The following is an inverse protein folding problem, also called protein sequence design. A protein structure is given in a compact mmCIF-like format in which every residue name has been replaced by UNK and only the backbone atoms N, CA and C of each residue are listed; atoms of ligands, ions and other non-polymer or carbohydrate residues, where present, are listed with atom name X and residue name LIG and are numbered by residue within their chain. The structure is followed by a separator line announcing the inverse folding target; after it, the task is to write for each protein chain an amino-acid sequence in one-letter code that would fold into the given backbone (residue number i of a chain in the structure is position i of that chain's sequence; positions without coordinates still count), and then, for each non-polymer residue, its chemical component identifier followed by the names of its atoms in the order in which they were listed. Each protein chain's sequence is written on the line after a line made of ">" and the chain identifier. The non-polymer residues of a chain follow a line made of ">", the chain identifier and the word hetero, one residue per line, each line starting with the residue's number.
data_IF_090883346471
#
_entry.id   IF_090883346471
#
_cell.length_a   1.000
_cell.length_b   1.000
_cell.length_c   1.000
_cell.angle_alpha   90.00
_cell.angle_beta   90.00
_cell.angle_gamma   90.00
#
_symmetry.space_group_name_H-M   'P 1'
#
loop_
_entity.id
_entity.type
_entity.pdbx_description
1 polymer ?
#
# COMPACT_ATOMS: atom_id res chain seq x y z
N UNK A 1 -8.66 -18.94 -0.23
CA UNK A 1 -7.60 -18.40 0.23
C UNK A 1 -7.16 -17.13 -0.54
N UNK A 2 -6.81 -16.31 0.11
CA UNK A 2 -5.98 -15.18 -0.12
C UNK A 2 -4.51 -15.19 -0.32
N UNK A 3 -3.72 -14.62 -1.20
CA UNK A 3 -2.33 -14.00 -0.96
C UNK A 3 -1.94 -12.77 -1.29
N UNK A 4 -1.08 -11.94 -0.42
CA UNK A 4 -0.72 -10.66 -0.50
C UNK A 4 1.05 -10.99 -0.96
N UNK A 5 1.53 -10.42 -1.77
CA UNK A 5 2.83 -10.26 -1.95
C UNK A 5 3.07 -8.84 -1.48
N UNK A 6 4.56 -8.93 -0.84
CA UNK A 6 4.60 -7.51 0.02
C UNK A 6 6.06 -6.90 -0.40
N UNK A 7 6.15 -5.49 -0.45
CA UNK A 7 6.72 -4.74 -0.80
C UNK A 7 7.64 -4.83 -1.62
N UNK A 8 6.89 -4.94 -2.92
CA UNK A 8 7.30 -4.88 -4.18
C UNK A 8 7.25 -2.66 -4.23
N UNK A 9 8.54 -2.78 -5.21
CA UNK A 9 9.62 -1.38 -5.36
C UNK A 9 9.86 -1.11 -6.96
N UNK A 10 8.85 -2.03 -7.70
CA UNK A 10 9.16 -1.86 -9.13
C UNK A 10 7.29 -2.39 -9.84
N UNK A 11 7.57 -1.74 -11.06
CA UNK A 11 5.96 -1.95 -11.66
C UNK A 11 6.28 -3.65 -12.39
N UNK A 12 7.46 -4.36 -12.87
CA UNK A 12 7.54 -5.53 -13.29
C UNK A 12 7.12 -6.41 -12.38
N UNK A 13 7.90 -6.19 -11.13
CA UNK A 13 7.66 -7.30 -9.82
C UNK A 13 6.25 -7.20 -9.44
N UNK A 14 5.41 -6.28 -9.30
CA UNK A 14 3.85 -6.11 -9.24
C UNK A 14 2.83 -6.52 -10.18
N UNK A 15 3.44 -6.75 -11.56
CA UNK A 15 3.04 -7.41 -12.51
C UNK A 15 2.99 -8.76 -12.76
N UNK A 16 4.30 -9.43 -12.09
CA UNK A 16 4.81 -10.68 -12.21
C UNK A 16 3.93 -11.80 -11.29
N UNK A 17 3.95 -10.90 -9.81
CA UNK A 17 3.18 -11.12 -8.87
C UNK A 17 1.21 -11.32 -8.99
N UNK A 18 1.25 -10.09 -9.25
CA UNK A 18 -0.62 -10.32 -10.46
C UNK A 18 -0.49 -11.26 -11.31
N UNK A 19 0.66 -12.14 -12.26
CA UNK A 19 0.85 -12.90 -12.69
C UNK A 19 0.64 -14.09 -12.48
N UNK A 20 0.81 -14.15 -11.44
CA UNK A 20 1.11 -15.19 -10.47
C UNK A 20 0.31 -16.16 -9.85
N UNK A 21 -1.24 -15.44 -9.98
CA UNK A 21 -1.99 -15.17 -9.04
C UNK A 21 -2.35 -14.65 -7.42
N UNK A 22 -1.15 -13.38 -7.23
CA UNK A 22 -1.38 -12.58 -6.18
C UNK A 22 -2.95 -12.01 -6.21
N UNK A 23 -3.82 -12.36 -4.76
CA UNK A 23 -4.64 -11.51 -4.92
C UNK A 23 -4.32 -10.02 -4.26
N UNK A 24 -3.47 -9.42 -3.25
CA UNK A 24 -3.08 -8.57 -3.25
C UNK A 24 -1.98 -8.01 -3.17
N UNK A 25 -1.00 -7.06 -3.74
CA UNK A 25 0.43 -6.26 -3.33
C UNK A 25 0.74 -5.27 -2.82
N UNK A 26 1.49 -5.37 -2.36
CA UNK A 26 1.97 -4.32 -0.90
C UNK A 26 2.95 -3.16 -1.42
N UNK A 27 3.10 -1.82 -1.17
CA UNK A 27 4.00 -0.71 -1.06
C UNK A 27 4.14 -0.35 0.00
N UNK A 28 5.48 -0.09 0.39
CA UNK A 28 5.86 0.31 1.70
C UNK A 28 5.71 1.92 1.53
N UNK A 29 5.45 2.34 2.77
CA UNK A 29 5.41 3.95 2.43
C UNK A 29 5.97 4.23 3.94
N UNK A 30 7.15 3.44 4.30
CA UNK A 30 7.70 3.56 5.82
C UNK A 30 9.04 4.02 5.60
N UNK A 31 9.37 5.27 5.74
CA UNK A 31 11.00 5.92 5.56
C UNK A 31 11.93 5.02 6.30
N UNK A 32 13.09 4.55 5.69
CA UNK A 32 14.25 3.90 6.19
C UNK A 32 14.37 2.85 6.54
N UNK A 33 13.35 2.01 5.50
CA UNK A 33 13.64 0.51 5.20
C UNK A 33 14.00 0.34 4.22
N UNK A 34 14.85 -1.15 3.70
CA UNK A 34 15.17 -1.36 2.10
C UNK A 34 14.30 -1.22 1.10
N UNK A 35 13.16 -1.42 1.09
CA UNK A 35 11.80 -1.39 0.49
C UNK A 35 10.91 0.14 0.35
N UNK A 36 10.99 0.64 1.09
CA UNK A 36 10.71 1.73 1.33
C UNK A 36 10.74 2.48 -0.13
N UNK A 37 9.13 3.42 -0.47
CA UNK A 37 8.88 3.72 -1.63
C UNK A 37 8.78 5.49 -1.02
N UNK A 38 9.54 6.01 -1.89
CA UNK A 38 9.50 7.48 -1.85
C UNK A 38 8.56 7.54 -3.25
N UNK A 39 7.68 9.43 -2.33
CA UNK A 39 6.98 9.84 -3.30
C UNK A 39 6.64 9.99 -4.35
N UNK A 40 8.02 9.45 -5.25
CA UNK A 40 8.52 9.84 -6.49
C UNK A 40 8.08 8.95 -7.44
N UNK A 41 7.09 9.49 -8.64
CA UNK A 41 7.06 8.39 -10.10
C UNK A 41 6.37 7.22 -9.27
N UNK A 42 5.85 7.16 -8.36
CA UNK A 42 4.74 5.86 -8.35
C UNK A 42 3.21 5.53 -8.91
N UNK A 43 3.12 6.77 -9.87
CA UNK A 43 1.20 6.86 -10.72
C UNK A 43 1.69 5.10 -11.34
N UNK A 44 2.33 4.54 -11.62
CA UNK A 44 1.93 2.98 -11.88
C UNK A 44 1.12 2.52 -10.76
N UNK A 45 1.15 2.54 -9.77
CA UNK A 45 0.65 1.74 -8.89
C UNK A 45 -1.01 1.86 -8.90
N UNK A 46 -1.68 2.88 -9.17
CA UNK A 46 -2.63 3.28 -9.94
C UNK A 46 -3.21 1.97 -10.76
N UNK A 47 -2.16 2.11 -11.96
CA UNK A 47 -1.95 1.03 -13.20
C UNK A 47 -1.93 -0.62 -12.52
N UNK A 48 -1.75 -0.98 -11.39
CA UNK A 48 -2.01 -2.11 -11.27
C UNK A 48 -3.40 -2.79 -11.05
N UNK A 49 -3.63 -3.92 -12.72
CA UNK A 49 -5.22 -4.46 -12.29
C UNK A 49 -4.54 -5.99 -11.90
N UNK A 50 -5.74 -6.45 -11.62
CA UNK A 50 -5.77 -7.95 -11.09
C UNK A 50 -5.33 -8.66 -9.69
N UNK A 51 -4.63 -7.51 -9.12
CA UNK A 51 -5.05 -7.57 -7.38
C UNK A 51 -5.37 -6.32 -6.71
N UNK A 52 -5.58 -6.48 -5.40
CA UNK A 52 -5.93 -5.30 -4.62
C UNK A 52 -4.54 -4.52 -4.43
N UNK A 53 -4.63 -3.40 -3.95
CA UNK A 53 -3.34 -3.00 -3.84
C UNK A 53 -3.74 -2.25 -2.05
N UNK A 54 -2.17 -2.80 -1.66
CA UNK A 54 -2.43 -2.29 -0.42
C UNK A 54 -1.20 -1.64 -0.15
N UNK A 55 -1.69 -0.04 0.67
CA UNK A 55 -0.05 0.53 1.44
C UNK A 55 0.33 0.33 2.92
N UNK A 56 1.39 0.15 2.69
CA UNK A 56 1.64 -0.32 4.49
C UNK A 56 2.32 0.93 5.20
N UNK A 57 2.01 1.71 6.29
CA UNK A 57 2.43 2.57 6.96
C UNK A 57 2.68 2.00 8.49
N UNK A 58 3.32 2.87 8.95
CA UNK A 58 4.09 2.70 10.28
C UNK A 58 4.47 4.41 11.01
N UNK A 59 3.48 4.52 12.13
CA UNK A 59 3.53 5.72 12.87
C UNK A 59 3.22 6.78 11.93
N UNK A 60 2.84 6.67 10.71
CA UNK A 60 2.60 7.91 9.88
C UNK A 60 1.32 9.06 10.11
N UNK A 61 1.45 10.21 9.93
CA UNK A 61 0.23 11.32 10.01
C UNK A 61 -0.92 11.04 9.45
N UNK A 62 -2.21 10.54 9.99
CA UNK A 62 -3.45 10.39 8.89
C UNK A 62 -3.80 11.02 7.88
N UNK A 63 -3.15 12.41 7.98
CA UNK A 63 -3.02 13.18 6.68
C UNK A 63 -2.37 12.69 5.41
N UNK A 64 -0.97 11.74 5.65
CA UNK A 64 -0.30 11.90 4.94
C UNK A 64 -0.96 10.10 4.28
N UNK A 65 -1.18 9.67 5.26
CA UNK A 65 -1.83 7.89 4.72
C UNK A 65 -2.71 8.21 3.59
N UNK A 66 -3.79 9.37 4.26
CA UNK A 66 -4.80 9.43 3.16
C UNK A 66 -4.82 10.08 1.55
N UNK A 67 -3.25 11.23 2.11
CA UNK A 67 -3.17 11.76 0.81
C UNK A 67 -2.44 10.56 0.01
N UNK A 68 -1.89 9.46 0.20
CA UNK A 68 -1.20 8.81 -0.78
C UNK A 68 -2.31 7.54 -0.76
N UNK A 69 -3.05 6.86 -0.08
CA UNK A 69 -4.11 6.29 -0.51
C UNK A 69 -5.14 6.95 -1.71
N UNK A 70 -5.21 8.09 -2.07
CA UNK A 70 -6.24 8.76 -2.60
C UNK A 70 -5.16 8.94 -3.89
N UNK A 71 -3.92 9.69 -3.47
CA UNK A 71 -2.85 9.72 -4.72
C UNK A 71 -2.96 8.61 -5.85
N UNK A 72 -3.21 7.47 -5.08
CA UNK A 72 -2.51 6.19 -5.76
C UNK A 72 -3.91 5.27 -5.84
N UNK A 73 -5.11 5.83 -5.53
CA UNK A 73 -6.22 5.32 -5.88
C UNK A 73 -5.82 3.48 -4.59
N UNK A 74 -5.12 3.35 -3.58
CA UNK A 74 -5.07 2.39 -2.79
C UNK A 74 -6.33 1.71 -2.67
N UNK A 75 -6.49 0.46 -2.59
CA UNK A 75 -7.68 -0.46 -1.85
C UNK A 75 -7.55 -0.60 -0.50
N UNK A 76 -6.29 -0.52 0.06
CA UNK A 76 -6.59 -1.24 1.45
C UNK A 76 -4.87 -0.19 2.08
N UNK A 77 -5.22 0.42 3.23
CA UNK A 77 -4.07 0.52 4.34
C UNK A 77 -4.00 -0.47 5.45
N UNK A 78 -2.50 -0.57 5.34
CA UNK A 78 -2.28 -1.54 6.29
C UNK A 78 -1.43 -0.63 7.57
N UNK A 79 -1.51 -0.59 8.31
CA UNK A 79 -1.09 -0.08 9.77
C UNK A 79 -0.08 -0.94 10.18
N UNK A 80 1.01 -0.50 10.90
CA UNK A 80 1.91 -1.29 10.95
C UNK A 80 2.82 -0.87 12.31
N UNK A 81 2.68 0.10 12.97
CA UNK A 81 2.82 0.90 13.79
C UNK A 81 1.62 0.74 15.73
N UNK A 82 2.33 2.11 16.16
CA UNK A 82 1.13 2.29 17.25
C UNK A 82 -0.21 2.90 16.95
N UNK A 83 -0.56 3.66 15.45
CA UNK A 83 -1.51 4.28 15.63
C UNK A 83 -2.56 4.31 16.12
N UNK A 84 -3.35 5.27 16.74
CA UNK A 84 -4.58 5.34 17.71
C UNK A 84 -5.82 4.59 16.81
N UNK A 85 -6.58 4.26 17.80
CA UNK A 85 -7.82 3.40 16.69
C UNK A 85 -8.95 4.33 16.39
N UNK A 86 -8.50 5.86 16.69
CA UNK A 86 -9.08 7.07 15.94
C UNK A 86 -8.94 6.92 14.34
N UNK A 87 -7.78 6.11 14.07
CA UNK A 87 -7.71 6.65 12.89
C UNK A 87 -8.58 5.23 11.55
N UNK A 88 -9.13 3.95 12.75
CA UNK A 88 -10.10 2.97 11.72
C UNK A 88 -11.64 3.90 11.45
N UNK A 89 -12.12 4.60 12.19
CA UNK A 89 -13.23 6.04 12.13
C UNK A 89 -12.94 6.63 10.67
N UNK A 90 -11.22 7.17 10.67
CA UNK A 90 -11.59 8.09 8.89
C UNK A 90 -10.51 7.13 8.22
N UNK A 91 -9.89 6.24 8.16
CA UNK A 91 -9.67 5.05 7.22
C UNK A 91 -10.89 4.34 6.54
N UNK A 92 -11.53 3.69 7.55
CA UNK A 92 -13.12 3.44 7.22
C UNK A 92 -12.88 1.86 6.96
N UNK A 93 -13.77 0.82 6.31
CA UNK A 93 -13.94 -0.98 6.35
C UNK A 93 -12.18 -1.33 5.73
N UNK A 94 -11.69 -0.14 5.07
CA UNK A 94 -10.61 -1.17 3.95
C UNK A 94 -9.01 -0.71 4.86
N UNK A 95 -8.80 -1.00 6.16
CA UNK A 95 -7.31 -0.77 7.20
C UNK A 95 -7.25 -1.65 7.49
#
# INVERSE_FOLDING_TARGET
>A
MRIKICGMTRREDAEVAVAAGADLVGFIFVPGTPRALDEARLDWIREVKGAETVGVFRDAPLERILSIRDLLDLNWVQLHGDEPDSYLEALGERV
#
